data_IF_113711086726
#
_entry.id   IF_113711086726
#
_cell.length_a   1.000
_cell.length_b   1.000
_cell.length_c   1.000
_cell.angle_alpha   90.00
_cell.angle_beta   90.00
_cell.angle_gamma   90.00
#
_symmetry.space_group_name_H-M   'P 1'
#
loop_
_entity.id
_entity.type
_entity.pdbx_description
1 polymer ?
#
# COMPACT_ATOMS: atom_id res chain seq x y z
N UNK A 1 2.03 13.34 11.09
CA UNK A 1 1.55 12.48 10.03
C UNK A 1 0.76 11.28 10.57
N UNK A 2 -0.32 10.96 10.34
CA UNK A 2 -1.20 9.49 10.93
C UNK A 2 -1.76 9.10 9.18
N UNK A 3 -1.53 8.02 9.34
CA UNK A 3 -1.90 7.15 7.94
C UNK A 3 -3.10 6.40 8.37
N UNK A 4 -4.20 6.49 7.93
CA UNK A 4 -5.28 5.36 7.90
C UNK A 4 -5.86 4.71 6.76
N UNK A 5 -6.46 3.50 6.69
CA UNK A 5 -6.44 3.35 5.80
C UNK A 5 -8.35 3.29 5.54
N UNK A 6 -8.58 3.44 4.23
CA UNK A 6 -9.71 4.37 4.16
C UNK A 6 -10.68 2.91 2.99
N UNK A 7 -9.67 2.44 2.19
CA UNK A 7 -10.15 1.33 1.76
C UNK A 7 -9.53 -0.30 1.28
N UNK A 8 -10.07 -1.30 1.77
CA UNK A 8 -8.59 -2.23 1.51
C UNK A 8 -8.65 -2.80 0.04
N UNK A 9 -7.73 -3.42 -0.49
CA UNK A 9 -8.08 -4.63 -1.20
C UNK A 9 -8.63 -4.95 -1.66
N UNK A 10 -9.68 -4.76 -2.85
CA UNK A 10 -10.69 -5.55 -2.62
C UNK A 10 -10.81 -6.78 -3.58
N UNK A 11 -9.24 -7.42 -3.99
CA UNK A 11 -9.22 -8.68 -4.07
C UNK A 11 -7.98 -9.10 -3.19
N UNK A 12 -7.58 -10.47 -3.67
CA UNK A 12 -6.09 -10.98 -3.19
C UNK A 12 -5.00 -10.88 -4.77
N UNK A 13 -3.73 -10.90 -4.72
CA UNK A 13 -3.13 -10.70 -6.02
C UNK A 13 -2.63 -12.04 -6.13
N UNK A 14 -3.36 -12.84 -5.79
CA UNK A 14 -3.72 -14.98 -6.26
C UNK A 14 -5.18 -15.19 -5.86
N UNK A 15 -5.54 -15.90 -6.71
CA UNK A 15 -6.80 -16.65 -5.70
C UNK A 15 -6.76 -17.63 -5.33
N UNK A 16 -8.09 -18.22 -4.42
CA UNK A 16 -8.09 -19.30 -3.96
C UNK A 16 -7.97 -20.65 -5.29
N UNK A 17 -8.80 -20.48 -6.24
CA UNK A 17 -8.02 -21.26 -7.02
C UNK A 17 -6.99 -21.39 -7.57
N UNK A 18 -6.18 -20.32 -7.49
CA UNK A 18 -4.51 -20.40 -8.20
C UNK A 18 -3.54 -21.48 -7.27
N UNK A 19 -4.23 -20.97 -6.09
CA UNK A 19 -3.45 -21.42 -4.79
C UNK A 19 -3.76 -22.99 -4.50
N UNK A 20 -4.64 -23.10 -4.37
CA UNK A 20 -5.20 -24.28 -4.92
C UNK A 20 -5.19 -25.88 -5.62
N UNK A 21 -4.72 -25.02 -6.74
CA UNK A 21 -3.82 -25.61 -8.34
C UNK A 21 -2.38 -25.97 -8.02
N UNK A 22 -1.84 -25.16 -7.35
CA UNK A 22 -0.50 -24.55 -6.74
C UNK A 22 0.18 -25.78 -5.65
N UNK A 23 -1.15 -25.89 -4.62
CA UNK A 23 -1.27 -26.50 -3.91
C UNK A 23 -1.58 -28.14 -3.98
N UNK A 24 -2.28 -28.68 -5.00
CA UNK A 24 -2.71 -29.64 -5.56
C UNK A 24 -3.87 -30.07 -4.92
N UNK A 25 -4.48 -28.90 -4.41
CA UNK A 25 -5.67 -29.41 -3.33
C UNK A 25 -7.48 -29.44 -4.46
N UNK A 26 -8.23 -30.43 -4.00
CA UNK A 26 -9.03 -30.50 -5.25
C UNK A 26 -10.17 -30.33 -3.95
N UNK A 27 -10.23 -30.67 -2.72
CA UNK A 27 -11.01 -30.92 -2.14
C UNK A 27 -11.75 -29.07 -1.68
N UNK A 28 -12.55 -29.15 -0.51
CA UNK A 28 -13.23 -27.96 0.17
C UNK A 28 -13.25 -27.57 1.49
N UNK A 29 -12.42 -28.36 2.12
CA UNK A 29 -11.88 -28.67 3.54
C UNK A 29 -11.07 -27.34 4.42
N UNK A 30 -10.27 -27.62 3.67
CA UNK A 30 -9.17 -26.23 3.88
C UNK A 30 -9.29 -24.86 3.20
N UNK A 31 -10.55 -24.76 2.39
CA UNK A 31 -10.43 -23.08 1.86
C UNK A 31 -10.79 -22.15 2.76
N UNK A 32 -11.52 -22.48 4.06
CA UNK A 32 -10.96 -21.47 4.65
C UNK A 32 -9.54 -20.58 5.03
N UNK A 33 -8.72 -22.03 5.38
CA UNK A 33 -7.53 -21.94 6.17
C UNK A 33 -6.40 -21.29 4.50
N UNK A 34 -6.67 -21.82 3.54
CA UNK A 34 -5.77 -21.10 2.41
C UNK A 34 -6.53 -19.36 2.40
N UNK A 35 -7.22 -19.42 1.84
CA UNK A 35 -7.91 -17.83 2.29
C UNK A 35 -6.91 -16.59 3.10
N UNK A 36 -7.12 -17.42 4.27
CA UNK A 36 -6.66 -16.58 5.64
C UNK A 36 -4.85 -16.73 5.19
N UNK A 37 -4.30 -17.52 4.79
CA UNK A 37 -3.13 -17.84 4.35
C UNK A 37 -2.27 -16.98 3.10
N UNK A 38 -3.41 -16.62 2.29
CA UNK A 38 -2.97 -15.54 1.17
C UNK A 38 -2.85 -14.12 1.71
N UNK A 39 -4.23 -14.14 3.06
CA UNK A 39 -3.94 -12.90 3.02
C UNK A 39 -2.72 -12.39 3.49
N UNK A 40 -2.53 -13.41 4.71
CA UNK A 40 -1.34 -13.32 5.20
C UNK A 40 -0.27 -13.17 4.69
N UNK A 41 0.36 -13.99 3.75
CA UNK A 41 1.26 -13.84 2.72
C UNK A 41 1.54 -12.52 1.79
N UNK A 42 0.18 -12.37 1.54
CA UNK A 42 0.27 -10.74 0.48
C UNK A 42 0.51 -9.83 2.20
N UNK A 43 0.03 -9.36 3.29
CA UNK A 43 0.82 -8.68 4.31
C UNK A 43 1.78 -8.93 4.59
N UNK A 44 2.40 -9.66 4.86
CA UNK A 44 3.94 -10.32 5.12
C UNK A 44 5.33 -9.68 3.58
N UNK A 45 4.40 -10.11 2.36
CA UNK A 45 5.31 -9.45 1.43
C UNK A 45 4.88 -8.01 1.29
N UNK A 46 4.12 -7.09 1.53
CA UNK A 46 3.52 -5.86 1.30
C UNK A 46 4.88 -5.27 2.69
N UNK A 47 5.08 -5.81 3.52
CA UNK A 47 5.69 -4.88 4.60
C UNK A 47 7.47 -5.56 4.16
N UNK A 48 7.76 -6.69 4.00
CA UNK A 48 9.07 -6.73 3.58
C UNK A 48 9.55 -6.09 2.50
N UNK A 49 8.58 -5.84 1.33
CA UNK A 49 9.02 -5.26 0.03
C UNK A 49 8.71 -4.06 0.09
N UNK A 50 7.88 -3.22 1.16
CA UNK A 50 7.23 -1.73 2.09
C UNK A 50 6.19 -1.16 0.14
N UNK A 51 6.13 -2.21 -0.33
CA UNK A 51 4.92 -2.05 -1.34
C UNK A 51 3.79 -2.85 -1.37
N UNK A 52 2.91 -1.84 -1.81
CA UNK A 52 1.17 -2.52 -1.60
C UNK A 52 0.79 -2.85 -3.10
N UNK A 53 0.48 -4.76 -3.13
CA UNK A 53 0.17 -5.35 -3.96
C UNK A 53 -1.20 -4.59 -4.74
N UNK A 54 -2.17 -5.14 -4.25
CA UNK A 54 -3.69 -4.50 -4.81
C UNK A 54 -3.73 -2.99 -4.04
N UNK A 55 -4.44 -2.44 -5.31
CA UNK A 55 -4.83 -1.19 -5.20
C UNK A 55 -5.40 -0.70 -3.34
N UNK A 56 -5.27 0.02 -2.73
CA UNK A 56 -5.78 0.10 -1.47
C UNK A 56 -5.79 1.75 -1.90
N UNK A 57 -6.85 1.99 -1.28
CA UNK A 57 -7.24 3.77 -0.80
C UNK A 57 -6.99 4.19 0.67
N UNK A 58 -6.22 5.22 1.19
CA UNK A 58 -5.36 5.48 2.36
C UNK A 58 -5.83 7.10 2.01
N UNK A 59 -5.83 7.78 3.66
CA UNK A 59 -5.86 9.08 3.84
C UNK A 59 -4.52 9.14 5.05
N UNK A 60 -3.97 10.54 4.70
CA UNK A 60 -2.79 11.30 5.04
C UNK A 60 -3.72 12.29 5.74
N UNK A 61 -3.58 12.32 8.00
CA UNK A 61 -3.52 13.69 7.94
C UNK A 61 -2.30 13.95 8.96
N UNK A 62 -2.65 15.39 8.50
CA UNK A 62 -1.67 16.54 9.23
C UNK A 62 -2.06 17.68 9.75
N UNK A 63 -1.16 17.93 11.42
CA UNK A 63 -1.55 19.01 11.85
C UNK A 63 -1.09 20.38 10.67
N UNK A 64 0.01 20.55 10.06
CA UNK A 64 0.63 21.47 9.42
C UNK A 64 0.92 20.97 8.44
N UNK A 65 1.13 22.21 7.51
CA UNK A 65 1.98 21.13 5.94
C UNK A 65 3.46 21.60 6.27
N UNK A 66 3.75 20.06 6.04
CA UNK A 66 5.49 19.82 6.01
C UNK A 66 6.30 20.83 5.01
N UNK A 67 7.80 21.03 6.16
CA UNK A 67 8.39 21.97 5.78
C UNK A 67 8.86 22.15 4.41
N UNK A 68 8.65 20.98 3.72
CA UNK A 68 9.09 20.55 2.03
C UNK A 68 7.83 21.89 1.14
N UNK A 69 6.82 21.40 1.91
CA UNK A 69 5.27 22.27 0.93
C UNK A 69 5.47 23.36 1.24
N UNK A 70 5.96 24.14 2.43
CA UNK A 70 6.46 25.54 2.76
C UNK A 70 7.63 26.48 1.75
N UNK A 71 8.73 25.13 1.79
CA UNK A 71 9.91 25.50 1.11
C UNK A 71 9.91 25.65 -0.61
N UNK A 72 9.63 24.44 -1.00
CA UNK A 72 9.66 24.31 -2.72
C UNK A 72 8.21 23.54 -3.08
N UNK A 73 7.22 23.99 -2.50
CA UNK A 73 5.27 23.62 -2.92
C UNK A 73 5.49 21.91 -3.26
N UNK A 74 6.32 21.00 -2.73
CA UNK A 74 6.53 19.99 -2.87
C UNK A 74 6.01 18.58 -1.86
N UNK A 75 5.07 17.36 -1.66
CA UNK A 75 5.03 16.67 -0.42
C UNK A 75 5.33 15.28 -1.08
N UNK A 76 5.76 14.88 -0.18
CA UNK A 76 6.37 13.28 -0.72
C UNK A 76 5.25 12.42 -0.29
N UNK A 77 5.06 11.63 -0.21
CA UNK A 77 3.78 9.93 0.40
C UNK A 77 4.73 9.04 0.21
N UNK A 78 4.85 8.53 1.44
CA UNK A 78 5.79 7.36 1.33
C UNK A 78 5.59 5.81 1.18
N UNK A 79 4.19 5.82 0.19
CA UNK A 79 3.63 4.66 0.01
C UNK A 79 3.58 4.71 -1.17
N UNK A 80 4.01 3.45 -1.62
CA UNK A 80 4.63 2.59 -2.97
C UNK A 80 3.60 1.14 -3.46
N UNK A 81 3.58 0.85 -4.96
CA UNK A 81 3.55 2.34 -5.89
C UNK A 81 2.27 3.37 -5.52
N UNK A 82 2.98 4.52 -6.45
CA UNK A 82 1.73 5.52 -6.23
C UNK A 82 0.59 5.59 -7.16
N UNK A 83 -0.25 5.39 -7.22
CA UNK A 83 -1.64 5.62 -8.27
C UNK A 83 -2.04 6.87 -8.42
N UNK A 84 -2.20 7.96 -7.40
CA UNK A 84 -3.04 8.94 -7.80
C UNK A 84 -3.58 9.80 -6.23
N UNK A 85 -3.65 11.00 -6.32
CA UNK A 85 -4.07 11.69 -5.24
C UNK A 85 -5.74 12.04 -5.58
N UNK A 86 -6.56 11.80 -4.78
CA UNK A 86 -7.68 11.84 -4.90
C UNK A 86 -8.59 12.66 -4.18
N UNK A 87 -8.27 12.90 -3.52
CA UNK A 87 -8.66 14.65 -2.57
C UNK A 87 -7.41 15.11 -1.56
N UNK A 88 -7.26 16.54 -1.72
CA UNK A 88 -6.98 17.05 -0.76
C UNK A 88 -7.84 17.92 0.08
N UNK A 89 -7.79 18.21 1.67
CA UNK A 89 -8.78 18.90 2.07
C UNK A 89 -8.12 19.43 3.05
N UNK A 90 -8.12 20.81 3.20
CA UNK A 90 -7.61 21.64 4.66
C UNK A 90 -8.75 22.37 5.08
N UNK A 91 -8.99 22.18 6.67
CA UNK A 91 -9.88 22.92 7.10
C UNK A 91 -9.81 23.95 8.11
N UNK A 92 -10.47 24.64 8.22
CA UNK A 92 -10.38 26.30 8.35
C UNK A 92 -11.23 26.03 9.95
N UNK A 93 -10.83 27.07 10.63
CA UNK A 93 -11.25 27.51 12.25
C UNK A 93 -11.88 27.12 12.62
N UNK A 94 -13.00 26.75 11.86
CA UNK A 94 -14.62 26.97 11.93
C UNK A 94 -15.08 24.88 11.27
N UNK A 95 -14.24 23.79 11.18
CA UNK A 95 -14.12 22.85 10.89
C UNK A 95 -14.55 22.68 9.44
N UNK A 96 -14.81 23.80 8.66
CA UNK A 96 -15.46 23.79 7.46
C UNK A 96 -14.01 23.13 6.65
N UNK A 97 -14.30 21.90 5.94
CA UNK A 97 -13.53 21.52 4.67
C UNK A 97 -13.43 22.46 3.42
N UNK A 98 -12.34 22.83 3.30
CA UNK A 98 -11.70 23.33 2.20
C UNK A 98 -10.77 22.13 1.04
N UNK A 99 -11.81 21.71 -0.37
CA UNK A 99 -11.04 20.90 -1.05
C UNK A 99 -10.28 21.86 -2.28
N UNK A 100 -9.04 21.21 -2.01
CA UNK A 100 -8.06 21.51 -2.79
C UNK A 100 -8.65 21.21 -4.79
N UNK A 101 -9.22 21.90 -5.43
CA UNK A 101 -8.78 21.85 -6.59
C UNK A 101 -7.74 21.40 -7.67
N UNK A 102 -7.88 19.98 -8.57
CA UNK A 102 -6.85 19.76 -8.97
C UNK A 102 -6.08 20.44 -10.01
N UNK A 103 -6.78 21.53 -10.51
CA UNK A 103 -5.42 22.14 -11.45
C UNK A 103 -4.73 22.73 -10.11
N UNK A 104 -4.91 23.09 -9.19
CA UNK A 104 -3.92 23.70 -7.83
C UNK A 104 -2.62 22.81 -7.74
N UNK A 105 -2.54 21.54 -8.46
CA UNK A 105 -1.65 20.64 -7.84
C UNK A 105 -1.49 19.88 -8.92
N UNK A 106 -0.35 18.53 -8.71
CA UNK A 106 -0.07 17.43 -10.15
C UNK A 106 0.67 16.46 -9.10
N UNK A 107 0.17 15.24 -8.96
CA UNK A 107 0.68 14.12 -8.23
C UNK A 107 0.64 13.07 -9.38
N UNK A 108 1.43 12.78 -9.85
CA UNK A 108 1.72 11.61 -11.02
C UNK A 108 1.87 10.54 -10.76
N UNK A 109 1.20 9.32 -11.34
CA UNK A 109 1.66 7.87 -10.71
C UNK A 109 3.36 7.68 -10.67
N UNK A 110 3.89 6.66 -9.72
CA UNK A 110 4.95 6.21 -9.29
C UNK A 110 5.00 4.97 -9.11
N UNK A 111 6.49 4.52 -9.65
CA UNK A 111 6.42 3.11 -9.36
C UNK A 111 7.32 2.89 -7.58
N UNK A 112 7.25 4.06 -7.25
CA UNK A 112 7.97 4.88 -5.88
C UNK A 112 6.77 5.15 -5.42
N UNK A 113 7.05 6.16 -4.17
CA UNK A 113 6.38 6.88 -3.51
C UNK A 113 6.21 8.04 -4.22
N UNK A 114 4.74 8.23 -3.78
CA UNK A 114 3.97 9.80 -3.91
C UNK A 114 4.74 11.42 -4.63
N UNK A 115 4.70 11.90 -5.28
CA UNK A 115 5.14 13.07 -5.03
C UNK A 115 4.01 14.21 -6.04
N UNK A 116 3.12 14.68 -4.73
CA UNK A 116 1.95 15.88 -5.09
C UNK A 116 3.39 17.35 -5.01
N UNK A 117 3.05 18.23 -6.34
CA UNK A 117 3.70 19.12 -6.60
C UNK A 117 2.23 20.18 -6.80
N UNK A 118 2.40 21.61 -5.98
CA UNK A 118 1.68 22.33 -5.69
C UNK A 118 1.94 23.68 -6.62
N UNK A 119 0.75 23.92 -7.27
CA UNK A 119 1.08 24.85 -8.46
C UNK A 119 1.26 26.61 -7.34
N UNK A 120 1.04 26.71 -6.04
CA UNK A 120 1.13 27.60 -5.21
C UNK A 120 1.34 27.31 -3.95
N UNK A 121 2.03 27.87 -3.08
CA UNK A 121 1.98 27.52 -1.81
C UNK A 121 0.79 27.34 -0.82
N UNK A 122 0.01 26.14 -0.84
CA UNK A 122 -1.23 25.60 -0.29
C UNK A 122 -2.22 26.67 0.51
N UNK A 123 -3.53 26.81 1.26
CA UNK A 123 -3.75 27.58 2.31
C UNK A 123 -3.29 26.68 3.52
N UNK A 124 -2.79 27.49 4.65
CA UNK A 124 -2.26 26.99 5.96
C UNK A 124 -4.15 26.53 6.23
N UNK A 125 -3.86 25.53 7.30
CA UNK A 125 -5.04 24.50 7.81
C UNK A 125 -5.66 25.85 9.14
N UNK A 126 -6.93 26.49 9.24
CA UNK A 126 -7.14 26.88 10.29
C UNK A 126 -7.46 25.99 11.76
N UNK A 127 -6.86 24.73 11.52
CA UNK A 127 -6.86 23.82 12.98
C UNK A 127 -5.79 24.17 13.76
N UNK A 128 -5.46 23.58 14.77
CA UNK A 128 -4.35 23.34 15.46
C UNK A 128 -4.07 22.13 15.08
N UNK A 129 -4.72 20.93 15.05
CA UNK A 129 -4.17 19.26 15.00
C UNK A 129 -5.42 19.10 13.88
N UNK A 130 -5.08 17.80 13.03
CA UNK A 130 -5.88 17.29 11.89
C UNK A 130 -6.08 18.29 10.96
N UNK A 131 -5.47 19.66 10.84
CA UNK A 131 -6.05 20.63 9.84
C UNK A 131 -6.06 20.25 8.42
N UNK A 132 -5.53 18.64 7.85
CA UNK A 132 -4.80 18.73 6.38
C UNK A 132 -5.96 16.98 6.50
N UNK A 133 -5.94 16.72 5.23
CA UNK A 133 -6.37 15.22 5.23
C UNK A 133 -6.14 15.12 3.82
N UNK A 134 -5.27 14.11 3.10
CA UNK A 134 -4.88 13.88 1.86
C UNK A 134 -5.31 12.09 1.64
N UNK A 135 -6.48 12.60 0.38
CA UNK A 135 -6.47 10.99 0.14
C UNK A 135 -6.18 10.50 -1.19
N UNK A 136 -5.70 9.23 -1.03
CA UNK A 136 -4.70 8.64 -2.31
C UNK A 136 -5.04 7.24 -2.30
N UNK A 137 -4.57 6.91 -3.76
CA UNK A 137 -4.66 5.47 -4.11
C UNK A 137 -3.23 4.84 -4.04
N UNK A 138 -2.88 3.80 -3.82
CA UNK A 138 -1.38 3.36 -3.79
C UNK A 138 -1.72 1.50 -4.22
N UNK A 139 -0.89 0.73 -5.19
CA UNK A 139 -1.08 -0.20 -5.57
C UNK A 139 -0.15 -0.47 -6.63
N UNK A 140 -0.16 -1.53 -7.57
CA UNK A 140 0.07 -2.02 -8.75
C UNK A 140 -1.20 -1.58 -9.84
N UNK A 141 -2.13 -1.99 -9.00
CA UNK A 141 -3.50 -1.76 -9.66
C UNK A 141 -4.85 -2.61 -9.25
N UNK A 142 -5.73 -2.56 -10.16
CA UNK A 142 -6.80 -2.87 -9.70
C UNK A 142 -7.42 -5.03 -9.58
N UNK A 143 -6.00 -5.36 -10.51
CA UNK A 143 -6.06 -6.58 -10.71
C UNK A 143 -5.49 -7.78 -10.78
N UNK A 144 -5.24 -8.81 -10.66
CA UNK A 144 -4.05 -9.61 -10.03
C UNK A 144 -3.01 -9.58 -10.86
N UNK A 145 -3.42 -9.25 -12.50
CA UNK A 145 -2.31 -8.97 -13.55
C UNK A 145 -1.28 -8.08 -13.04
N UNK A 146 -2.22 -6.92 -12.84
CA UNK A 146 -1.53 -5.79 -12.43
C UNK A 146 0.46 -5.73 -11.58
N UNK A 147 -0.32 -6.90 -10.35
CA UNK A 147 1.09 -7.28 -9.97
C UNK A 147 1.96 -8.33 -10.16
N UNK A 148 3.36 -7.87 -10.27
CA UNK A 148 4.84 -8.28 -10.47
C UNK A 148 4.49 -10.23 -10.47
N UNK A 149 4.48 -10.81 -11.64
CA UNK A 149 4.20 -12.07 -11.39
C UNK A 149 5.32 -13.16 -10.41
N UNK A 150 6.51 -12.29 -10.30
CA UNK A 150 7.25 -13.12 -8.67
C UNK A 150 6.65 -12.65 -7.37
N UNK A 151 6.41 -11.54 -7.64
CA UNK A 151 5.12 -11.22 -6.09
C UNK A 151 4.27 -12.03 -6.21
N UNK A 152 3.49 -12.68 -7.12
CA UNK A 152 2.48 -13.86 -7.02
C UNK A 152 2.78 -15.20 -6.95
N UNK A 153 4.19 -15.16 -7.41
CA UNK A 153 4.62 -16.38 -7.37
C UNK A 153 5.05 -16.55 -5.86
N UNK A 154 5.47 -15.33 -5.16
CA UNK A 154 6.53 -15.35 -3.83
C UNK A 154 5.47 -15.85 -2.87
N UNK A 155 3.88 -14.99 -3.27
CA UNK A 155 2.65 -15.63 -2.34
C UNK A 155 2.62 -17.10 -2.03
N UNK A 156 2.29 -17.90 -3.58
CA UNK A 156 1.75 -18.94 -3.50
C UNK A 156 2.86 -19.52 -2.87
N UNK A 157 3.99 -19.69 -2.90
CA UNK A 157 5.22 -20.45 -2.22
C UNK A 157 5.03 -20.08 -0.52
N UNK A 158 4.80 -18.64 -0.23
CA UNK A 158 4.43 -18.35 0.99
C UNK A 158 3.11 -19.42 1.83
N UNK A 159 2.39 -19.52 1.12
CA UNK A 159 1.13 -20.07 1.60
C UNK A 159 1.50 -21.70 1.35
N UNK A 160 2.04 -21.98 0.78
CA UNK A 160 2.72 -23.69 0.61
C UNK A 160 3.45 -23.90 1.93
N UNK A 161 4.41 -23.09 2.41
CA UNK A 161 4.85 -23.15 3.44
C UNK A 161 4.40 -23.46 4.85
N UNK A 162 3.54 -21.93 4.76
CA UNK A 162 2.71 -21.87 5.76
C UNK A 162 2.01 -23.37 5.98
N UNK A 163 1.36 -23.84 5.13
CA UNK A 163 0.17 -25.03 5.05
C UNK A 163 0.82 -26.08 5.55
N UNK A 164 2.49 -26.29 5.71
CA UNK A 164 3.15 -27.52 5.70
C UNK A 164 3.22 -26.97 7.33
N UNK A 165 3.79 -25.88 7.91
CA UNK A 165 4.72 -25.37 8.94
C UNK A 165 3.70 -24.74 9.76
N UNK A 166 2.77 -25.23 10.42
CA UNK A 166 1.77 -24.76 11.12
C UNK A 166 2.60 -24.09 12.69
N UNK A 167 3.14 -23.69 12.71
CA UNK A 167 3.64 -23.60 14.08
C UNK A 167 5.07 -24.09 14.69
N UNK A 168 5.73 -25.03 14.19
CA UNK A 168 6.93 -26.02 14.50
C UNK A 168 7.94 -25.42 14.25
N UNK A 169 8.36 -24.49 13.22
CA UNK A 169 9.32 -23.47 13.07
C UNK A 169 10.31 -22.62 14.05
N UNK A 170 11.08 -22.72 14.52
CA UNK A 170 11.58 -21.86 15.55
C UNK A 170 12.39 -20.83 14.99
N UNK A 171 12.25 -20.30 13.17
CA UNK A 171 13.34 -19.34 12.62
C UNK A 171 11.81 -18.34 11.83
N UNK A 172 11.53 -16.97 12.42
CA UNK A 172 11.00 -15.95 12.10
C UNK A 172 11.20 -15.23 10.85
N UNK A 173 12.46 -15.83 10.17
CA UNK A 173 13.06 -15.24 8.97
C UNK A 173 11.87 -15.66 7.63
N UNK A 174 12.00 -14.72 6.25
CA UNK A 174 11.53 -15.27 5.32
C UNK A 174 11.90 -16.51 4.70
N UNK A 175 10.89 -17.46 4.05
CA UNK A 175 11.32 -18.49 3.27
C UNK A 175 12.71 -17.87 2.41
N UNK A 176 13.43 -18.52 2.34
CA UNK A 176 14.94 -18.35 1.16
C UNK A 176 14.37 -18.33 -0.29
N UNK A 177 13.87 -18.96 -0.61
CA UNK A 177 12.94 -19.20 -2.41
C UNK A 177 11.85 -17.44 -2.44
N UNK A 178 11.25 -17.39 -1.54
CA UNK A 178 10.08 -15.85 -1.07
C UNK A 178 10.74 -15.05 -1.02
N UNK A 179 12.15 -14.73 -0.53
CA UNK A 179 12.84 -13.67 0.10
C UNK A 179 13.81 -13.09 -1.27
N UNK A 180 13.89 -14.03 -1.76
CA UNK A 180 15.00 -14.21 -3.46
C UNK A 180 13.48 -13.47 -4.68
N UNK A 181 12.55 -13.90 -4.34
CA UNK A 181 11.57 -13.81 -5.57
C UNK A 181 11.07 -12.23 -5.49
N UNK A 182 10.80 -11.51 -4.18
CA UNK A 182 11.02 -10.55 -3.30
C UNK A 182 12.09 -9.74 -3.33
N UNK A 183 13.36 -9.53 -3.45
CA UNK A 183 14.12 -8.96 -3.32
C UNK A 183 14.17 -8.01 -4.48
N UNK A 184 14.12 -8.04 -5.47
CA UNK A 184 14.12 -7.03 -6.42
C UNK A 184 13.13 -6.13 -6.35
N UNK A 185 11.97 -5.87 -5.25
CA UNK A 185 11.08 -5.46 -5.40
C UNK A 185 11.36 -4.24 -4.26
N UNK A 186 12.18 -4.44 -2.99
CA UNK A 186 12.30 -4.64 -1.75
C UNK A 186 12.78 -3.22 -1.72
N UNK A 187 12.01 -2.22 -1.34
CA UNK A 187 12.51 -0.72 -1.46
C UNK A 187 13.90 -0.48 0.03
N UNK A 188 14.54 -0.20 -0.97
CA UNK A 188 15.76 0.56 0.48
C UNK A 188 16.07 1.92 0.41
N UNK A 189 16.12 1.76 1.68
CA UNK A 189 16.15 3.28 2.29
C UNK A 189 17.79 3.46 1.94
N UNK A 190 17.86 4.27 0.71
CA UNK A 190 19.30 5.07 0.41
C UNK A 190 19.81 5.89 1.71
N UNK A 191 20.69 5.77 2.65
CA UNK A 191 21.38 6.56 3.66
C UNK A 191 22.03 7.88 3.28
#
# INVERSE_FOLDING_TARGET
MRPMLIGAPAIEPVSLADAKSWLREDGGDEDQLIQALIVAARMTLEAYTRRFLITQSWRLVFDCWPSSVVSNAMLYIPFAPFAAATAIRVFDANDAAQTLAAVNYRAPPSTKGGRISFASAPPAPGRATDGIEIDFEVGYGALASDVPQPLRHAILTLVAHWREHRGDGGDDALPKPVAQLAAPFRRERLL
#
